data_IF_395228023157
#
_entry.id   IF_395228023157
#
_cell.length_a   1.000
_cell.length_b   1.000
_cell.length_c   1.000
_cell.angle_alpha   90.00
_cell.angle_beta   90.00
_cell.angle_gamma   90.00
#
_symmetry.space_group_name_H-M   'P 1'
#
loop_
_entity.id
_entity.type
_entity.pdbx_description
1 polymer ?
#
# COMPACT_ATOMS: atom_id res chain seq x y z
N UNK A 1 -12.91 -0.14 34.08
CA UNK A 1 -12.86 -0.41 33.28
C UNK A 1 -12.77 -2.06 32.85
N UNK A 2 -13.81 -2.93 32.41
CA UNK A 2 -14.19 -4.27 32.44
C UNK A 2 -12.72 -5.01 31.98
N UNK A 3 -12.28 -5.97 32.22
CA UNK A 3 -10.91 -6.91 31.44
C UNK A 3 -11.88 -7.15 29.83
N UNK A 4 -12.78 -7.46 29.52
CA UNK A 4 -13.39 -7.61 28.32
C UNK A 4 -13.15 -5.81 27.39
N UNK A 5 -13.35 -4.88 27.62
CA UNK A 5 -13.04 -3.38 27.18
C UNK A 5 -11.77 -3.25 27.18
N UNK A 6 -10.83 -3.68 28.45
CA UNK A 6 -9.37 -3.40 27.97
C UNK A 6 -8.38 -4.53 26.86
N UNK A 7 -9.54 -5.97 26.75
CA UNK A 7 -9.23 -6.72 25.33
C UNK A 7 -9.74 -6.25 23.86
N UNK A 8 -11.01 -5.74 24.33
CA UNK A 8 -11.16 -4.88 22.64
C UNK A 8 -10.07 -3.77 22.37
N UNK A 9 -10.46 -2.57 23.22
CA UNK A 9 -9.01 -1.57 23.13
C UNK A 9 -7.69 -2.64 23.10
N UNK A 10 -7.16 -3.31 23.41
CA UNK A 10 -6.05 -3.75 22.65
C UNK A 10 -6.62 -4.49 20.75
N UNK A 11 -7.30 -5.05 20.75
CA UNK A 11 -7.63 -5.47 19.53
C UNK A 11 -7.59 -4.20 18.42
N UNK A 12 -8.32 -3.37 19.02
CA UNK A 12 -8.80 -1.93 17.88
C UNK A 12 -7.45 -1.89 17.80
N UNK A 13 -6.36 -1.18 18.57
CA UNK A 13 -5.32 -0.52 18.52
C UNK A 13 -4.10 -1.31 17.34
N UNK A 14 -4.04 -2.56 17.63
CA UNK A 14 -3.41 -3.73 16.56
C UNK A 14 -3.83 -3.29 15.28
N UNK A 15 -5.07 -3.20 15.08
CA UNK A 15 -5.95 -3.09 13.77
C UNK A 15 -5.49 -1.61 13.35
N UNK A 16 -5.55 -0.33 14.32
CA UNK A 16 -4.51 1.07 13.75
C UNK A 16 -3.43 0.69 13.34
N UNK A 17 -2.62 0.03 14.42
CA UNK A 17 -1.21 0.24 14.14
C UNK A 17 -0.89 -0.33 12.46
N UNK A 18 -1.88 -1.46 11.95
CA UNK A 18 -1.95 -1.94 10.88
C UNK A 18 -2.16 -0.87 9.73
N UNK A 19 -3.37 -0.61 10.20
CA UNK A 19 -4.03 0.43 8.94
C UNK A 19 -2.83 1.81 8.45
N UNK A 20 -2.37 1.99 9.95
CA UNK A 20 -1.15 3.45 9.68
C UNK A 20 0.32 2.99 9.32
N UNK A 21 0.99 1.35 9.44
CA UNK A 21 2.06 0.77 8.82
C UNK A 21 1.70 0.38 6.88
N UNK A 22 0.28 0.58 6.87
CA UNK A 22 0.12 0.16 5.55
C UNK A 22 0.06 1.68 4.84
N UNK A 23 -0.80 2.33 5.53
CA UNK A 23 -1.00 4.22 4.58
C UNK A 23 0.37 4.51 4.63
N UNK A 24 1.64 4.15 5.48
CA UNK A 24 2.81 4.95 5.47
C UNK A 24 4.10 4.44 4.34
N UNK A 25 3.60 2.39 4.44
CA UNK A 25 4.04 2.36 3.23
C UNK A 25 3.80 2.40 1.85
N UNK A 26 1.97 3.04 1.62
CA UNK A 26 1.31 3.68 0.41
C UNK A 26 1.94 4.93 -0.19
N UNK A 27 2.05 5.58 1.15
CA UNK A 27 2.68 6.58 1.17
C UNK A 27 3.93 7.02 0.08
N UNK A 28 5.12 5.94 0.38
CA UNK A 28 6.41 5.76 0.52
C UNK A 28 6.47 5.51 -1.02
N UNK A 29 5.40 4.53 -1.13
CA UNK A 29 5.06 4.22 -3.03
C UNK A 29 4.93 5.07 -3.97
N UNK A 30 3.99 5.79 -3.27
CA UNK A 30 3.63 7.05 -4.53
C UNK A 30 4.61 8.28 -4.55
N UNK A 31 5.52 8.14 -3.26
CA UNK A 31 6.54 9.29 -3.64
C UNK A 31 7.81 8.72 -4.54
N UNK A 32 7.86 7.14 -4.53
CA UNK A 32 8.56 6.43 -5.42
C UNK A 32 8.66 5.39 -5.92
N UNK A 33 7.33 5.41 -7.14
CA UNK A 33 7.05 4.26 -7.73
C UNK A 33 8.04 3.43 -8.37
N UNK A 34 7.83 2.52 -8.75
CA UNK A 34 9.01 1.17 -9.08
C UNK A 34 10.25 1.21 -8.28
N UNK A 35 9.93 1.37 -6.72
CA UNK A 35 10.96 0.87 -5.98
C UNK A 35 10.75 -0.42 -5.61
N UNK A 36 11.91 -1.00 -5.47
CA UNK A 36 11.93 -2.75 -4.84
C UNK A 36 11.26 -2.71 -3.55
N UNK A 37 10.94 -4.03 -2.81
CA UNK A 37 10.80 -4.14 -1.83
C UNK A 37 12.10 -3.86 -0.47
N UNK A 38 13.19 -3.99 -0.75
CA UNK A 38 14.42 -3.76 -0.40
C UNK A 38 14.43 -2.31 -0.57
N UNK A 39 14.37 -1.42 -1.63
CA UNK A 39 14.41 0.06 -1.06
C UNK A 39 13.49 0.54 -0.64
N UNK A 40 12.20 0.06 -0.57
CA UNK A 40 10.85 0.18 0.51
C UNK A 40 11.53 0.17 2.08
N UNK A 41 11.93 -1.44 2.31
CA UNK A 41 12.24 -1.76 3.56
C UNK A 41 13.76 -0.90 4.31
N UNK A 42 14.35 -0.42 3.12
CA UNK A 42 15.23 0.66 3.31
C UNK A 42 14.87 2.35 3.78
N UNK A 43 14.24 3.00 2.62
CA UNK A 43 13.58 3.88 2.91
C UNK A 43 12.59 3.94 4.40
N UNK A 44 12.18 2.86 4.98
CA UNK A 44 11.61 3.13 6.04
C UNK A 44 11.84 3.02 7.13
N UNK A 45 13.47 2.12 7.11
CA UNK A 45 13.74 1.61 7.99
C UNK A 45 13.08 0.36 8.94
N UNK A 46 12.52 -0.51 8.12
CA UNK A 46 11.15 -1.66 8.15
C UNK A 46 12.34 -2.61 8.22
N UNK A 47 11.98 -4.12 8.92
CA UNK A 47 12.17 -5.06 8.98
C UNK A 47 11.54 -5.37 7.50
N UNK A 48 12.31 -6.55 6.31
CA UNK A 48 11.50 -7.16 5.30
C UNK A 48 10.25 -7.63 5.80
N UNK A 49 10.22 -8.15 6.66
CA UNK A 49 9.10 -8.76 7.58
C UNK A 49 7.83 -7.96 7.58
N UNK A 50 7.67 -6.77 7.99
CA UNK A 50 7.18 -5.32 8.27
C UNK A 50 6.54 -5.51 6.95
N UNK A 51 7.66 -4.63 5.97
CA UNK A 51 7.35 -4.68 4.20
C UNK A 51 6.75 -5.04 3.87
N UNK A 52 6.87 -6.77 4.04
CA UNK A 52 5.76 -7.63 3.14
C UNK A 52 4.90 -8.07 3.70
N UNK A 53 5.05 -8.09 5.08
CA UNK A 53 2.99 -7.92 5.36
C UNK A 53 2.33 -7.13 4.97
N UNK A 54 2.91 -5.61 5.06
CA UNK A 54 2.27 -4.41 4.51
C UNK A 54 1.85 -4.77 3.12
N UNK A 55 2.81 -4.31 2.18
CA UNK A 55 2.58 -5.23 0.84
C UNK A 55 1.76 -6.01 0.51
N UNK A 56 1.41 -7.21 1.08
CA UNK A 56 0.67 -8.22 0.96
C UNK A 56 -0.63 -8.06 0.86
N UNK A 57 -0.95 -6.74 2.27
CA UNK A 57 -2.52 -6.40 2.38
C UNK A 57 -2.56 -5.58 1.17
N UNK A 58 -2.07 -4.36 0.93
CA UNK A 58 -2.08 -3.48 0.39
C UNK A 58 -2.17 -4.16 -0.87
N UNK A 59 -1.62 -4.97 -1.95
CA UNK A 59 -1.31 -6.02 -2.87
C UNK A 59 -3.01 -6.93 -3.17
N UNK A 60 -3.32 -7.36 -1.95
CA UNK A 60 -4.97 -7.96 -1.93
C UNK A 60 -5.93 -7.18 -2.26
N UNK A 61 -5.28 -5.57 -1.28
CA UNK A 61 -6.78 -4.53 -1.37
C UNK A 61 -6.50 -3.88 -2.83
N UNK A 62 -5.64 -4.34 -3.70
CA UNK A 62 -5.78 -3.69 -5.01
C UNK A 62 -5.21 -2.37 -4.66
N UNK A 63 -4.72 -1.63 -4.22
CA UNK A 63 -4.41 -0.52 -4.18
C UNK A 63 -2.53 -0.28 -4.54
N UNK A 64 -1.93 -1.64 -4.87
CA UNK A 64 -0.36 -1.66 -5.53
C UNK A 64 -0.18 -2.63 -5.98
N UNK A 65 0.88 -2.70 -7.43
CA UNK A 65 1.01 -3.88 -8.44
C UNK A 65 2.34 -4.16 -8.47
N UNK A 66 2.53 -4.94 -8.64
CA UNK A 66 4.02 -5.44 -9.04
C UNK A 66 4.16 -5.84 -10.87
N UNK A 67 5.26 -5.13 -10.90
CA UNK A 67 6.26 -5.18 -12.75
C UNK A 67 7.57 -5.90 -12.18
N UNK A 68 7.69 -6.75 -13.13
CA UNK A 68 8.48 -7.28 -13.63
C UNK A 68 9.73 -6.38 -14.70
N UNK A 69 10.84 -6.25 -14.25
CA UNK A 69 11.69 -5.14 -14.79
C UNK A 69 12.45 -6.19 -14.80
N UNK A 70 13.42 -6.13 -15.73
CA UNK A 70 15.00 -6.92 -15.86
C UNK A 70 16.32 -5.57 -15.72
N UNK A 71 17.42 -5.84 -14.90
CA UNK A 71 18.28 -4.99 -14.74
C UNK A 71 19.39 -6.12 -14.21
N UNK A 72 20.75 -5.26 -15.32
CA UNK A 72 21.81 -6.19 -15.62
C UNK A 72 21.45 -8.10 -15.11
N UNK A 73 20.72 -8.34 -16.42
CA UNK A 73 20.42 -9.62 -16.63
C UNK A 73 19.74 -10.78 -15.47
N UNK A 74 19.28 -9.98 -14.28
CA UNK A 74 18.09 -10.63 -13.22
C UNK A 74 16.70 -9.88 -13.43
N UNK A 75 15.65 -10.17 -12.88
CA UNK A 75 14.47 -9.71 -12.82
C UNK A 75 14.12 -9.10 -11.67
N UNK A 76 13.74 -8.35 -11.52
CA UNK A 76 13.50 -7.21 -10.11
C UNK A 76 11.95 -7.02 -9.92
N UNK A 77 11.15 -7.39 -8.87
CA UNK A 77 10.26 -6.44 -8.83
C UNK A 77 9.85 -5.10 -8.49
N UNK A 78 8.80 -4.47 -9.20
CA UNK A 78 9.17 -3.02 -8.92
C UNK A 78 7.25 -3.07 -8.83
N UNK A 79 7.55 -2.08 -7.03
CA UNK A 79 6.29 -1.91 -6.85
C UNK A 79 5.49 -0.48 -7.28
N UNK A 80 4.32 -0.47 -7.58
CA UNK A 80 3.62 1.03 -7.97
C UNK A 80 2.25 0.84 -7.54
N UNK A 81 1.73 2.06 -7.32
CA UNK A 81 0.40 2.30 -6.77
C UNK A 81 -0.38 2.30 -7.92
N UNK A 82 -1.37 1.74 -7.33
CA UNK A 82 -3.08 1.59 -8.68
C UNK A 82 -3.50 2.93 -8.39
N UNK A 83 -3.58 3.60 -10.10
CA UNK A 83 -3.94 4.87 -10.07
C UNK A 83 -5.06 4.97 -10.04
N UNK A 84 -5.91 6.20 -9.03
CA UNK A 84 -7.15 6.20 -8.65
C UNK A 84 -8.04 6.24 -9.54
N UNK A 85 -7.74 6.23 -10.85
CA UNK A 85 -9.40 6.13 -11.83
C UNK A 85 -9.04 5.09 -12.33
N UNK A 86 -8.39 3.72 -12.10
CA UNK A 86 -8.41 2.61 -12.50
C UNK A 86 -9.53 1.74 -11.68
N UNK A 87 -10.16 2.37 -10.47
CA UNK A 87 -10.69 1.76 -9.68
C UNK A 87 -12.57 2.17 -9.93
N UNK A 88 -12.51 3.16 -11.10
CA UNK A 88 -13.72 3.93 -11.83
C UNK A 88 -13.81 2.76 -13.07
N UNK A 89 -15.29 2.89 -13.58
CA UNK A 89 -15.70 2.36 -14.43
C UNK A 89 -15.49 3.80 -15.98
N UNK A 90 -15.35 3.62 -17.13
CA UNK A 90 -15.15 4.57 -18.42
C UNK A 90 -16.48 5.89 -17.93
N UNK A 91 -17.64 5.37 -17.58
CA UNK A 91 -19.12 6.23 -17.17
C UNK A 91 -18.51 7.10 -15.92
N UNK A 92 -18.25 6.72 -14.84
CA UNK A 92 -17.74 7.24 -14.26
C UNK A 92 -16.38 8.09 -13.89
N UNK A 93 -15.33 8.20 -15.42
CA UNK A 93 -14.56 8.70 -15.28
C UNK A 93 -15.12 10.20 -16.30
N UNK A 94 -16.12 9.31 -16.86
CA UNK A 94 -16.97 10.50 -17.82
C UNK A 94 -17.53 11.15 -16.76
N UNK A 95 -18.05 10.90 -16.25
CA UNK A 95 -19.23 11.92 -15.15
C UNK A 95 -17.96 12.81 -14.10
N UNK A 96 -17.00 12.37 -13.75
CA UNK A 96 -15.58 13.36 -13.23
C UNK A 96 -15.53 14.44 -14.06
N UNK A 97 -15.05 14.05 -15.16
CA UNK A 97 -14.74 15.01 -16.16
C UNK A 97 -15.84 16.22 -16.15
N UNK A 98 -16.94 15.28 -16.50
CA UNK A 98 -17.76 16.48 -16.68
C UNK A 98 -18.78 17.42 -15.26
N UNK A 99 -18.33 17.43 -14.28
CA UNK A 99 -18.31 18.21 -13.47
C UNK A 99 -17.85 19.44 -12.90
N UNK A 100 -18.68 20.54 -13.63
CA UNK A 100 -18.27 21.75 -13.07
C UNK A 100 -18.58 22.23 -11.87
N UNK A 101 -17.15 22.89 -11.47
CA UNK A 101 -16.85 22.98 -9.74
C UNK A 101 -16.85 24.95 -9.41
#
# INVERSE_FOLDING_TARGET
MSVANRMRAARDARVQEGLDTDYELYRVINKKPGASIYELAKELSWSSGKVYGSFRRLEKDNWIRTEKAERAGRFVLKVNSVEWFEFLTPEEIEEFKNMEF
#
